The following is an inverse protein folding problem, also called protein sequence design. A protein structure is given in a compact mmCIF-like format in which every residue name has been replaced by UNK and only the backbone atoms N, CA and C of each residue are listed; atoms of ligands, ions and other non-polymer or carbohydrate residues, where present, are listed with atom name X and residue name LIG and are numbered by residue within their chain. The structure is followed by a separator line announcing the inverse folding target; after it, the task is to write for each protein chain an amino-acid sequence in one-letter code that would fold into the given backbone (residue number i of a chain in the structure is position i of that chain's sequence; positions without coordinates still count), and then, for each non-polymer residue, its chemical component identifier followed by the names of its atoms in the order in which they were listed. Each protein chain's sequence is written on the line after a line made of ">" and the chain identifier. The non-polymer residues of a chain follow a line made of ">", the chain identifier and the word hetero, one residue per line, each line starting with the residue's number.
data_IF_808907248096
#
_entry.id   IF_808907248096
#
_cell.length_a   1.000
_cell.length_b   1.000
_cell.length_c   1.000
_cell.angle_alpha   90.00
_cell.angle_beta   90.00
_cell.angle_gamma   90.00
#
_symmetry.space_group_name_H-M   'P 1'
#
loop_
_entity.id
_entity.type
_entity.pdbx_description
1 polymer ?
#
# COMPACT_ATOMS: atom_id res chain seq x y z
N UNK A 1 -22.86 10.60 -8.13
CA UNK A 1 -21.13 10.69 -8.29
C UNK A 1 -20.85 10.72 -6.70
N UNK A 2 -20.05 9.68 -6.44
CA UNK A 2 -18.88 9.28 -5.67
C UNK A 2 -17.61 10.61 -5.65
N UNK A 3 -17.54 11.49 -4.64
CA UNK A 3 -16.27 13.25 -4.73
C UNK A 3 -15.20 11.73 -5.15
N UNK A 4 -14.40 12.77 -5.65
CA UNK A 4 -12.74 12.16 -5.71
C UNK A 4 -12.28 11.80 -4.48
N UNK A 5 -12.49 13.22 -3.60
CA UNK A 5 -11.74 12.41 -1.98
C UNK A 5 -12.17 10.94 -1.46
N UNK A 6 -13.88 10.72 -1.40
CA UNK A 6 -13.84 9.71 -1.48
C UNK A 6 -13.64 8.10 -2.32
N UNK A 7 -13.37 8.31 -3.30
CA UNK A 7 -12.40 7.62 -3.83
C UNK A 7 -11.50 7.18 -3.89
N UNK A 8 -10.57 8.07 -3.42
CA UNK A 8 -9.24 7.81 -2.90
C UNK A 8 -8.95 7.47 -1.49
N UNK A 9 -9.79 7.86 -0.05
CA UNK A 9 -10.17 7.19 1.41
C UNK A 9 -10.63 5.56 0.76
N UNK A 10 -11.35 5.05 0.01
CA UNK A 10 -11.57 3.72 -0.27
C UNK A 10 -10.39 2.98 -0.28
N UNK A 11 -9.77 3.49 -1.35
CA UNK A 11 -8.23 2.93 -1.99
C UNK A 11 -7.33 2.92 -0.67
N UNK A 12 -7.00 3.90 -0.15
CA UNK A 12 -6.46 3.99 1.67
C UNK A 12 -7.08 2.78 2.40
N UNK A 13 -8.12 2.74 2.74
CA UNK A 13 -9.05 1.76 3.20
C UNK A 13 -8.97 0.12 2.60
N UNK A 14 -8.87 0.11 1.56
CA UNK A 14 -8.70 -1.58 1.11
C UNK A 14 -7.31 -1.64 0.98
N UNK A 15 -6.05 -0.92 1.09
CA UNK A 15 -4.79 -1.06 1.10
C UNK A 15 -4.77 -1.41 3.09
N UNK A 16 -5.05 -0.83 3.76
CA UNK A 16 -5.62 -0.79 5.07
C UNK A 16 -5.82 -1.96 6.12
N UNK A 17 -6.95 -2.55 5.02
CA UNK A 17 -7.46 -4.43 5.13
C UNK A 17 -6.40 -5.18 4.51
N UNK A 18 -6.08 -4.95 3.54
CA UNK A 18 -4.69 -6.01 3.51
C UNK A 18 -3.56 -5.84 4.36
N UNK A 19 -2.96 -4.84 4.68
CA UNK A 19 -2.36 -4.99 5.93
C UNK A 19 -3.05 -5.89 7.70
N UNK A 20 -4.28 -5.42 7.59
CA UNK A 20 -4.92 -6.14 8.71
C UNK A 20 -4.96 -7.43 8.92
N UNK A 21 -5.33 -8.23 7.25
CA UNK A 21 -5.50 -9.49 6.95
C UNK A 21 -3.94 -10.28 7.10
N UNK A 22 -3.42 -9.04 6.80
CA UNK A 22 -1.79 -9.96 7.36
C UNK A 22 -1.49 -10.29 8.69
N UNK A 23 -2.16 -9.25 9.16
CA UNK A 23 -1.96 -9.26 10.77
C UNK A 23 -2.70 -10.30 11.28
N UNK A 24 -3.86 -10.58 10.81
CA UNK A 24 -4.50 -11.27 11.11
C UNK A 24 -4.22 -13.11 11.13
N UNK A 25 -3.45 -12.87 9.83
CA UNK A 25 -3.05 -14.51 9.33
C UNK A 25 -1.89 -14.60 10.41
N UNK A 26 -1.13 -13.87 10.73
CA UNK A 26 -0.04 -13.95 11.54
C UNK A 26 -0.12 -14.46 12.83
N UNK A 27 -1.65 -13.42 13.86
CA UNK A 27 -1.77 -13.59 15.15
C UNK A 27 -2.64 -14.99 15.70
N UNK A 28 -3.74 -15.47 14.20
CA UNK A 28 -4.76 -16.29 14.63
C UNK A 28 -4.14 -17.46 13.93
N UNK A 29 -3.71 -17.54 12.60
CA UNK A 29 -3.63 -18.31 11.85
C UNK A 29 -2.25 -19.06 11.55
N UNK A 30 -1.12 -18.39 12.61
CA UNK A 30 0.28 -19.07 12.48
C UNK A 30 0.15 -20.45 13.29
N UNK A 31 0.98 -21.35 12.70
CA UNK A 31 1.13 -23.11 13.73
C UNK A 31 2.25 -22.67 14.69
N UNK A 32 2.60 -23.28 15.87
CA UNK A 32 3.43 -23.34 16.27
C UNK A 32 5.15 -22.95 15.81
N UNK A 33 5.08 -23.23 14.74
CA UNK A 33 6.66 -22.73 13.79
C UNK A 33 6.29 -21.35 12.96
N UNK A 34 5.14 -20.91 13.48
CA UNK A 34 5.26 -19.18 12.43
C UNK A 34 4.86 -19.74 10.87
N UNK A 35 4.05 -20.70 10.88
CA UNK A 35 3.95 -20.52 8.93
C UNK A 35 2.67 -20.08 9.24
N UNK A 36 2.05 -19.95 7.96
CA UNK A 36 0.98 -19.69 7.84
C UNK A 36 0.34 -20.19 6.24
N UNK A 37 -0.71 -20.14 6.06
CA UNK A 37 -1.30 -20.89 4.49
C UNK A 37 -1.04 -19.55 3.39
N UNK A 38 -0.75 -20.30 2.34
CA UNK A 38 0.09 -18.94 1.19
C UNK A 38 -1.58 -18.36 0.90
N UNK A 39 -2.85 -18.89 1.82
CA UNK A 39 -3.75 -18.04 0.78
C UNK A 39 -4.02 -16.64 1.37
N UNK A 40 -3.35 -16.63 2.39
CA UNK A 40 -3.38 -15.15 2.99
C UNK A 40 -2.51 -14.28 2.31
N UNK A 41 -1.55 -14.66 1.89
CA UNK A 41 -0.69 -13.68 0.77
C UNK A 41 -1.52 -13.23 0.07
N UNK A 42 -2.27 -14.04 -0.95
CA UNK A 42 -3.09 -14.30 -1.65
C UNK A 42 -4.11 -13.04 -1.99
N UNK A 43 -4.76 -13.29 -0.53
CA UNK A 43 -5.41 -12.10 -0.02
C UNK A 43 -5.48 -10.53 0.20
N UNK A 44 -4.02 -10.90 0.90
CA UNK A 44 -3.26 -9.46 1.00
C UNK A 44 -3.60 -8.67 -0.40
N UNK A 45 -2.79 -9.52 -1.27
CA UNK A 45 -1.98 -8.81 -2.68
C UNK A 45 -3.08 -8.16 -3.41
N UNK A 46 -4.95 -9.33 -3.39
CA UNK A 46 -6.11 -8.47 -4.12
C UNK A 46 -6.45 -7.45 -3.12
N UNK A 47 -6.47 -7.30 -1.94
CA UNK A 47 -6.64 -6.14 -1.39
C UNK A 47 -5.78 -5.03 -1.50
N UNK A 48 -4.49 -5.08 -1.92
CA UNK A 48 -3.58 -3.93 -1.71
C UNK A 48 -3.39 -3.90 -3.45
N UNK A 49 -4.03 -4.47 -4.19
CA UNK A 49 -3.87 -4.36 -5.95
C UNK A 49 -5.40 -3.34 -6.19
N UNK A 50 -6.24 -3.74 -5.80
CA UNK A 50 -7.58 -3.11 -5.34
C UNK A 50 -7.59 -2.14 -5.61
N UNK A 51 -6.88 -1.50 -3.98
CA UNK A 51 -6.35 -0.35 -3.35
C UNK A 51 -5.37 0.57 -3.95
N UNK A 52 -4.44 0.18 -4.92
CA UNK A 52 -3.60 0.91 -5.93
C UNK A 52 -4.38 1.06 -7.43
N UNK A 53 -5.34 0.18 -7.77
CA UNK A 53 -6.07 0.52 -8.82
C UNK A 53 -7.06 1.72 -8.65
N UNK A 54 -7.44 2.42 -7.54
CA UNK A 54 -8.22 3.31 -7.05
C UNK A 54 -7.21 4.53 -7.23
N UNK A 55 -6.50 4.67 -6.01
CA UNK A 55 -5.15 5.33 -5.96
C UNK A 55 -4.22 5.81 -6.97
N UNK A 56 -4.03 5.00 -7.62
CA UNK A 56 -3.12 5.20 -9.40
C UNK A 56 -3.82 5.48 -10.48
N UNK A 57 -5.98 5.32 -10.15
CA UNK A 57 -5.96 5.85 -11.53
C UNK A 57 -6.69 7.47 -11.34
N UNK A 58 -6.65 7.68 -9.72
CA UNK A 58 -6.80 9.07 -9.19
C UNK A 58 -5.50 10.24 -9.62
N UNK A 59 -4.56 9.63 -9.34
CA UNK A 59 -3.40 10.40 -8.75
C UNK A 59 -3.12 11.17 -10.12
N UNK A 60 -3.13 10.56 -11.08
CA UNK A 60 -2.52 11.47 -12.18
C UNK A 60 -4.05 12.12 -12.81
N UNK A 61 -5.31 11.96 -12.40
CA UNK A 61 -6.60 12.90 -12.82
C UNK A 61 -6.62 13.96 -11.54
N UNK A 62 -6.23 13.55 -10.59
CA UNK A 62 -6.07 14.80 -9.92
C UNK A 62 -4.96 15.70 -10.09
N UNK A 63 -3.95 15.52 -10.47
CA UNK A 63 -2.83 16.46 -10.97
C UNK A 63 -3.30 16.94 -12.60
N UNK A 64 -3.92 16.48 -13.04
CA UNK A 64 -4.55 17.00 -14.21
C UNK A 64 -5.68 17.87 -14.22
N UNK A 65 -6.53 17.88 -12.50
CA UNK A 65 -8.18 18.50 -13.00
C UNK A 65 -7.31 20.20 -11.96
N UNK A 66 -6.75 19.63 -10.77
CA UNK A 66 -6.12 20.71 -9.95
C UNK A 66 -5.20 21.82 -10.38
N UNK A 67 -3.92 21.45 -10.66
CA UNK A 67 -2.96 21.97 -11.43
C UNK A 67 -2.76 22.68 -12.70
N UNK A 68 -2.48 24.09 -12.36
CA UNK A 68 -2.26 25.26 -13.38
C UNK A 68 -1.28 25.09 -14.20
N UNK A 69 -1.67 24.90 -15.93
CA UNK A 69 -0.21 24.32 -16.83
C UNK A 69 1.27 24.57 -16.45
N UNK A 70 1.46 25.74 -16.09
CA UNK A 70 2.69 26.61 -15.69
C UNK A 70 3.55 25.96 -14.16
N UNK A 71 2.59 25.34 -13.58
CA UNK A 71 2.82 24.23 -12.24
C UNK A 71 3.37 23.06 -12.19
N UNK A 72 2.87 22.50 -13.42
CA UNK A 72 2.33 20.91 -13.21
C UNK A 72 3.71 20.16 -13.33
N UNK A 73 5.24 20.69 -13.78
CA UNK A 73 6.24 20.14 -13.67
C UNK A 73 7.08 19.90 -12.44
N UNK A 74 6.37 21.18 -11.44
CA UNK A 74 6.58 20.94 -9.89
C UNK A 74 5.87 20.11 -9.25
N UNK A 75 4.71 20.32 -9.69
CA UNK A 75 3.83 19.26 -9.05
C UNK A 75 4.26 17.74 -9.10
N UNK A 76 4.35 17.14 -10.09
CA UNK A 76 4.87 15.85 -10.65
C UNK A 76 5.71 15.88 -10.04
N UNK A 77 7.03 16.77 -9.95
CA UNK A 77 8.21 16.42 -8.92
C UNK A 77 7.99 15.89 -7.53
N UNK A 78 7.02 16.63 -7.48
CA UNK A 78 6.61 16.83 -5.61
C UNK A 78 5.54 15.18 -5.70
N UNK A 79 4.80 15.23 -6.50
CA UNK A 79 4.66 13.36 -6.23
C UNK A 79 5.28 12.46 -6.66
N UNK A 80 6.36 12.66 -7.48
CA UNK A 80 7.53 11.80 -7.55
C UNK A 80 8.44 11.53 -6.04
N UNK A 81 8.21 12.51 -5.38
CA UNK A 81 9.45 12.82 -4.00
C UNK A 81 8.29 12.27 -2.98
N UNK A 82 6.95 12.25 -2.52
CA UNK A 82 6.31 11.39 -1.94
C UNK A 82 6.33 10.33 -2.76
N UNK A 83 6.74 9.86 -3.68
CA UNK A 83 6.77 7.93 -3.69
C UNK A 83 8.30 7.86 -2.96
N UNK A 84 8.66 8.65 -3.46
CA UNK A 84 10.55 7.95 -2.87
C UNK A 84 10.53 7.95 -1.10
N UNK A 85 9.81 9.12 -0.68
CA UNK A 85 9.75 9.36 1.20
C UNK A 85 8.62 7.88 1.16
N UNK A 86 8.07 7.35 0.45
CA UNK A 86 6.69 6.18 0.65
C UNK A 86 7.81 5.03 0.64
N UNK A 87 8.77 4.82 -0.06
CA UNK A 87 9.01 3.90 -0.13
C UNK A 87 10.61 3.72 0.65
N UNK A 88 10.88 4.74 1.02
CA UNK A 88 12.49 4.71 2.47
C UNK A 88 11.60 4.49 4.01
N UNK A 89 10.40 5.03 3.86
CA UNK A 89 9.76 4.95 5.48
C UNK A 89 9.38 3.38 4.84
N UNK A 90 8.62 2.52 4.12
CA UNK A 90 8.40 1.14 3.72
C UNK A 90 9.71 0.34 4.10
N UNK A 91 10.77 0.70 3.69
CA UNK A 91 12.26 -0.03 3.51
C UNK A 91 12.34 -0.16 5.33
N UNK A 92 12.23 0.99 6.20
CA UNK A 92 12.40 1.40 7.37
C UNK A 92 11.53 0.30 8.21
N UNK A 93 9.95 0.35 7.77
CA UNK A 93 9.05 -0.92 8.39
C UNK A 93 9.18 -2.14 8.48
N UNK A 94 9.89 -2.21 6.47
CA UNK A 94 10.30 -3.75 6.71
C UNK A 94 11.56 -4.14 7.58
N UNK A 95 11.85 -3.58 7.62
CA UNK A 95 13.36 -4.30 8.77
C UNK A 95 13.08 -4.32 10.50
N UNK A 96 11.73 -4.24 10.33
CA UNK A 96 10.98 -4.59 11.82
C UNK A 96 10.32 -6.08 11.55
N UNK A 97 9.94 -6.25 10.62
CA UNK A 97 9.22 -7.70 9.58
C UNK A 97 10.34 -8.53 9.34
N UNK A 98 11.51 -8.48 9.41
CA UNK A 98 12.58 -9.18 9.02
C UNK A 98 12.71 -10.45 9.86
N UNK A 99 12.94 -11.72 9.26
CA UNK A 99 12.76 -12.78 9.29
C UNK A 99 14.29 -13.19 10.30
N UNK A 100 14.49 -13.68 11.49
CA UNK A 100 15.97 -13.67 12.15
C UNK A 100 16.54 -14.70 11.24
N UNK A 101 17.89 -14.17 10.96
CA UNK A 101 18.75 -15.22 10.59
C UNK A 101 19.15 -16.56 11.10
N UNK A 102 18.23 -17.14 12.20
CA UNK A 102 18.36 -18.39 12.57
C UNK A 102 17.34 -19.24 12.10
N UNK A 103 16.90 -19.40 11.33
CA UNK A 103 15.86 -20.39 10.70
C UNK A 103 16.26 -19.98 8.67
N UNK A 104 17.14 -20.90 8.95
CA UNK A 104 17.31 -21.31 7.25
C UNK A 104 16.43 -22.74 7.15
N UNK A 105 15.52 -22.84 6.32
CA UNK A 105 15.18 -24.17 5.62
C UNK A 105 15.89 -23.69 4.27
#
# INVERSE_FOLDING_TARGET
>A
DLTMPMKFTLGMFLCALGFLTAAAAGMWFADAQGLTSPWFIVLVYLFQSLGELLISALGLAMVAALVPQHLMGFILGMWFLTQAAAFLLGGYVATFTAVPENITD
#
